data_IF_670926060377
#
_entry.id   IF_670926060377
#
_cell.length_a   1.000
_cell.length_b   1.000
_cell.length_c   1.000
_cell.angle_alpha   90.00
_cell.angle_beta   90.00
_cell.angle_gamma   90.00
#
_symmetry.space_group_name_H-M   'P 1'
#
loop_
_entity.id
_entity.type
_entity.pdbx_description
1 polymer ?
#
# COMPACT_ATOMS: atom_id res chain seq x y z
N UNK A 1 -20.38 -15.23 -17.49
CA UNK A 1 -19.91 -14.08 -17.53
C UNK A 1 -20.10 -13.00 -16.98
N UNK A 2 -20.02 -12.15 -15.30
CA UNK A 2 -20.72 -11.07 -15.67
C UNK A 2 -20.37 -9.98 -16.35
N UNK A 3 -20.56 -9.26 -16.57
CA UNK A 3 -20.80 -7.75 -17.22
C UNK A 3 -21.02 -6.97 -16.48
N UNK A 4 -20.18 -5.39 -16.35
CA UNK A 4 -20.45 -4.01 -16.17
C UNK A 4 -21.42 -3.32 -16.67
N UNK A 5 -22.63 -3.36 -16.67
CA UNK A 5 -23.32 -2.66 -17.63
C UNK A 5 -23.40 -1.05 -17.38
N UNK A 6 -23.52 -0.74 -16.28
CA UNK A 6 -23.79 1.04 -15.84
C UNK A 6 -22.88 1.04 -14.56
N UNK A 7 -22.68 2.34 -14.06
CA UNK A 7 -21.68 2.71 -13.34
C UNK A 7 -22.13 2.29 -11.43
N UNK A 8 -21.40 1.69 -11.21
CA UNK A 8 -21.70 1.12 -9.89
C UNK A 8 -22.42 -0.73 -9.88
N UNK A 9 -22.37 -0.68 -10.97
CA UNK A 9 -23.10 -2.52 -10.71
C UNK A 9 -22.31 -3.30 -10.97
N UNK A 10 -20.77 -2.76 -10.89
CA UNK A 10 -19.96 -4.00 -10.22
C UNK A 10 -18.83 -3.14 -9.80
N UNK A 11 -18.81 -3.28 -7.88
CA UNK A 11 -17.05 -2.83 -7.89
C UNK A 11 -16.34 -3.83 -6.96
N UNK A 12 -15.33 -3.86 -7.69
CA UNK A 12 -13.85 -4.74 -7.35
C UNK A 12 -13.73 -4.24 -5.92
N UNK A 13 -13.57 -5.05 -4.69
CA UNK A 13 -12.99 -4.80 -3.39
C UNK A 13 -11.29 -5.55 -3.32
N UNK A 14 -10.45 -5.17 -3.16
CA UNK A 14 -9.18 -5.55 -2.98
C UNK A 14 -8.42 -4.83 -1.52
N UNK A 15 -7.97 -5.55 -0.89
CA UNK A 15 -7.66 -5.38 0.66
C UNK A 15 -5.90 -5.57 0.38
N UNK A 16 -4.76 -4.84 0.60
CA UNK A 16 -3.46 -5.36 0.07
C UNK A 16 -2.77 -5.31 1.28
N UNK A 17 -2.02 -6.34 1.97
CA UNK A 17 -1.08 -6.19 3.18
C UNK A 17 0.52 -5.74 2.51
N UNK A 18 0.62 -4.39 2.71
CA UNK A 18 2.21 -4.53 1.99
C UNK A 18 2.93 -3.94 3.43
N UNK A 19 4.56 -3.91 3.48
CA UNK A 19 5.17 -3.62 4.49
C UNK A 19 5.55 -2.16 4.52
N UNK A 20 5.74 -1.54 6.01
CA UNK A 20 5.68 -0.22 6.55
C UNK A 20 6.81 0.27 5.50
N UNK A 21 6.76 1.42 4.71
CA UNK A 21 8.25 2.14 4.13
C UNK A 21 8.84 2.76 5.73
N UNK A 22 9.82 2.78 5.97
CA UNK A 22 10.69 3.55 6.74
C UNK A 22 10.23 5.49 6.43
N UNK A 23 9.79 6.13 7.81
CA UNK A 23 9.76 7.55 7.79
C UNK A 23 11.29 7.73 7.55
N UNK A 24 11.19 8.94 6.42
CA UNK A 24 11.94 9.48 5.86
C UNK A 24 12.51 8.74 4.56
N UNK A 25 12.11 7.58 3.95
CA UNK A 25 12.26 6.46 2.58
C UNK A 25 13.72 5.74 3.15
N UNK A 26 14.07 5.31 1.62
CA UNK A 26 15.11 4.08 1.95
C UNK A 26 16.22 4.83 0.76
N UNK A 27 17.03 3.47 0.45
CA UNK A 27 17.66 3.91 -0.99
C UNK A 27 17.67 4.80 -1.97
N UNK A 28 15.98 4.51 -2.19
CA UNK A 28 15.07 5.00 -3.43
C UNK A 28 15.30 6.55 -3.47
N UNK A 29 14.96 7.57 -2.03
CA UNK A 29 15.18 8.93 -1.49
C UNK A 29 16.11 8.83 -1.52
N UNK A 30 17.22 8.40 -0.83
CA UNK A 30 18.68 8.60 -0.10
C UNK A 30 19.76 8.49 -0.98
N UNK A 31 19.42 7.34 -2.50
CA UNK A 31 20.82 7.00 -2.85
C UNK A 31 20.96 5.55 -2.28
N UNK A 32 21.74 4.39 -2.63
CA UNK A 32 22.60 3.18 -2.06
C UNK A 32 22.95 3.36 -1.05
N UNK A 33 23.97 4.43 -1.22
CA UNK A 33 25.53 3.95 0.02
C UNK A 33 25.54 5.09 0.67
N UNK A 34 23.81 6.12 1.11
CA UNK A 34 24.25 7.14 2.13
C UNK A 34 23.70 6.51 2.91
N UNK A 35 24.20 7.51 4.53
CA UNK A 35 24.07 7.95 5.94
C UNK A 35 22.78 6.94 6.02
N UNK A 36 21.84 7.62 5.25
CA UNK A 36 20.25 7.89 5.57
C UNK A 36 19.63 6.54 5.37
N UNK A 37 19.90 5.72 4.16
CA UNK A 37 19.49 4.75 3.33
C UNK A 37 20.18 3.61 4.08
N UNK A 38 21.22 3.65 4.96
CA UNK A 38 22.09 2.31 5.46
C UNK A 38 21.49 2.54 6.92
N UNK A 39 20.77 3.76 7.74
CA UNK A 39 19.96 3.66 8.79
C UNK A 39 18.77 3.41 8.80
N UNK A 40 18.10 3.45 7.63
CA UNK A 40 16.60 2.97 6.82
C UNK A 40 16.65 1.18 7.04
N UNK A 41 17.72 0.71 6.34
CA UNK A 41 17.88 -0.61 6.86
C UNK A 41 18.33 -0.99 8.00
N UNK A 42 19.04 -0.49 9.00
CA UNK A 42 19.74 -0.77 9.98
C UNK A 42 18.16 -0.64 10.71
N UNK A 43 17.35 0.11 10.66
CA UNK A 43 16.19 -0.03 11.31
C UNK A 43 14.96 -1.17 10.81
N UNK A 44 15.30 -1.67 10.00
CA UNK A 44 14.34 -2.60 9.21
C UNK A 44 15.30 -4.22 9.93
N UNK A 45 16.31 -4.34 10.56
CA UNK A 45 16.90 -5.22 11.22
C UNK A 45 17.05 -5.11 13.28
N UNK A 46 17.08 -4.22 13.60
CA UNK A 46 17.47 -3.52 14.66
C UNK A 46 15.89 -3.72 16.06
N UNK A 47 14.76 -2.97 15.07
CA UNK A 47 13.94 -2.15 15.92
C UNK A 47 12.30 -3.45 15.58
N UNK A 48 12.38 -4.50 14.94
CA UNK A 48 11.70 -5.07 14.60
C UNK A 48 10.74 -4.54 13.08
N UNK A 49 9.95 -5.57 12.58
CA UNK A 49 9.70 -5.37 11.15
C UNK A 49 8.46 -4.13 11.41
N UNK A 50 8.99 -2.92 10.78
CA UNK A 50 7.82 -1.88 11.09
C UNK A 50 6.40 -1.58 10.84
N UNK A 51 5.66 -2.91 11.08
CA UNK A 51 4.10 -3.70 10.77
C UNK A 51 4.13 -3.48 9.23
N UNK A 52 3.20 -3.69 9.14
CA UNK A 52 2.24 -3.49 8.06
C UNK A 52 1.06 -2.66 7.83
N UNK A 53 1.26 -1.81 6.75
CA UNK A 53 -0.21 -0.75 6.09
C UNK A 53 -1.49 -1.54 5.04
N UNK A 54 -2.20 -1.60 5.53
CA UNK A 54 -3.45 -2.19 4.31
C UNK A 54 -4.26 -0.81 3.69
N UNK A 55 -4.23 -1.45 2.45
CA UNK A 55 -4.13 -0.48 1.22
C UNK A 55 -5.90 -1.34 0.88
N UNK A 56 -6.65 -0.35 1.21
CA UNK A 56 -8.12 -0.81 0.74
C UNK A 56 -8.59 -0.05 -0.40
N UNK A 57 -9.08 -1.06 -1.35
CA UNK A 57 -9.19 -0.35 -2.77
C UNK A 57 -10.41 -1.17 -3.46
N UNK A 58 -11.10 0.19 -3.56
CA UNK A 58 -12.87 0.16 -4.36
C UNK A 58 -12.33 0.79 -6.14
N UNK A 59 -12.67 -0.58 -6.69
CA UNK A 59 -12.88 -0.54 -8.34
C UNK A 59 -14.16 -0.18 -8.88
N UNK A 60 -15.03 0.56 -9.34
CA UNK A 60 -15.87 0.77 -10.27
C UNK A 60 -15.29 -0.06 -11.63
N UNK A 61 -16.07 -1.59 -11.91
CA UNK A 61 -15.66 -2.54 -13.29
C UNK A 61 -16.66 -1.60 -14.20
N UNK A 62 -17.26 -0.88 -14.48
CA UNK A 62 -17.87 -0.15 -15.86
C UNK A 62 -16.80 1.48 -15.88
N UNK A 63 -16.76 2.10 -14.96
CA UNK A 63 -16.31 3.72 -14.97
C UNK A 63 -14.53 3.37 -15.00
N UNK A 64 -14.41 2.21 -14.47
CA UNK A 64 -12.76 2.13 -14.21
C UNK A 64 -12.65 3.06 -13.11
N UNK A 65 -13.20 3.83 -12.56
CA UNK A 65 -13.13 4.59 -10.95
C UNK A 65 -12.55 4.21 -10.46
N UNK A 66 -11.32 4.37 -9.50
CA UNK A 66 -10.84 3.71 -8.36
C UNK A 66 -10.36 4.73 -7.05
N UNK A 67 -10.70 4.05 -5.97
CA UNK A 67 -10.42 4.39 -4.77
C UNK A 67 -9.23 4.07 -4.05
N UNK A 68 -8.71 4.15 -3.47
CA UNK A 68 -7.67 3.69 -2.21
C UNK A 68 -7.55 4.53 -0.74
N UNK A 69 -7.82 3.83 -0.09
CA UNK A 69 -7.36 4.56 1.07
C UNK A 69 -6.31 3.20 2.40
N UNK A 70 -5.55 4.06 3.34
CA UNK A 70 -4.42 2.91 4.05
C UNK A 70 -5.12 3.25 4.91
N UNK A 71 -5.65 1.88 5.40
CA UNK A 71 -6.08 1.69 6.87
C UNK A 71 -4.97 0.53 7.71
N UNK A 72 -5.45 0.99 9.59
CA UNK A 72 -4.57 0.22 9.94
C UNK A 72 -4.53 -1.27 10.38
N UNK A 73 -5.87 -1.65 9.30
CA UNK A 73 -6.28 -2.98 9.35
C UNK A 73 -7.03 -3.50 8.41
N UNK A 74 -7.39 -4.92 8.28
CA UNK A 74 -7.97 -5.24 7.02
C UNK A 74 -9.41 -5.21 7.07
N UNK A 75 -9.64 -4.54 8.43
CA UNK A 75 -11.28 -4.94 8.49
C UNK A 75 -12.09 -3.54 7.62
N UNK A 76 -13.06 -4.30 6.93
CA UNK A 76 -13.75 -3.42 6.20
C UNK A 76 -14.88 -2.26 6.52
#
# INVERSE_FOLDING_TARGET
MIVAKRPGHMVHLDVKKVGRIADGGGWRVHGRDSEQARAAARTKTKTGRRGYVYLHSAVDCHTRLAYTEALPDEKP
#
